data_IF_362365591811
#
_entry.id   IF_362365591811
#
_cell.length_a   1.000
_cell.length_b   1.000
_cell.length_c   1.000
_cell.angle_alpha   90.00
_cell.angle_beta   90.00
_cell.angle_gamma   90.00
#
_symmetry.space_group_name_H-M   'P 1'
#
loop_
_entity.id
_entity.type
_entity.pdbx_description
1 polymer ?
#
# COMPACT_ATOMS: atom_id res chain seq x y z
N UNK A 1 3.04 -13.71 -7.79
CA UNK A 1 2.33 -14.81 -8.03
C UNK A 1 1.62 -15.48 -7.00
N UNK A 2 0.42 -15.77 -5.88
CA UNK A 2 -0.07 -16.41 -4.69
C UNK A 2 0.09 -17.86 -4.87
N UNK A 3 0.89 -18.50 -4.58
CA UNK A 3 1.50 -19.85 -4.22
C UNK A 3 -0.09 -20.39 -3.13
N UNK A 4 -0.83 -20.96 -3.55
CA UNK A 4 -2.03 -21.89 -2.62
C UNK A 4 -1.44 -22.31 -1.35
N UNK A 5 -0.34 -22.74 -1.54
CA UNK A 5 0.01 -23.47 0.04
C UNK A 5 0.52 -22.61 0.84
N UNK A 6 0.68 -21.65 0.60
CA UNK A 6 1.31 -20.48 1.63
C UNK A 6 0.11 -20.15 2.83
N UNK A 7 -1.36 -20.16 2.27
CA UNK A 7 -1.97 -20.36 3.53
C UNK A 7 -2.59 -20.58 4.17
N UNK A 8 -1.69 -21.54 4.89
CA UNK A 8 -2.26 -22.60 5.82
C UNK A 8 -2.07 -21.50 7.28
N UNK A 9 -2.32 -20.71 7.27
CA UNK A 9 -2.40 -19.67 8.83
C UNK A 9 -3.96 -18.94 8.80
N UNK A 10 -4.23 -19.95 10.19
CA UNK A 10 -6.07 -18.89 10.57
C UNK A 10 -5.59 -17.06 10.34
N UNK A 11 -6.84 -16.68 10.13
CA UNK A 11 -6.87 -15.43 9.67
C UNK A 11 -6.45 -14.92 11.27
N UNK A 12 -5.48 -13.65 11.16
CA UNK A 12 -5.17 -13.01 12.45
C UNK A 12 -5.95 -12.32 12.95
N UNK A 13 -7.44 -12.18 12.78
CA UNK A 13 -8.27 -11.46 13.05
C UNK A 13 -9.40 -12.66 13.79
N UNK A 14 -10.07 -13.45 13.14
CA UNK A 14 -11.23 -14.26 14.08
C UNK A 14 -10.61 -15.51 14.32
N UNK A 15 -9.31 -15.59 14.09
CA UNK A 15 -8.32 -17.05 14.67
C UNK A 15 -9.44 -18.25 14.11
N UNK A 16 -10.66 -18.29 13.43
CA UNK A 16 -11.18 -19.29 13.20
C UNK A 16 -11.37 -19.80 11.84
N UNK A 17 -11.46 -18.81 10.37
CA UNK A 17 -11.28 -19.16 9.25
C UNK A 17 -9.91 -19.01 8.63
N UNK A 18 -9.99 -20.06 7.77
CA UNK A 18 -8.43 -19.83 6.69
C UNK A 18 -8.25 -18.48 5.96
N UNK A 19 -7.11 -18.53 5.78
CA UNK A 19 -6.71 -17.10 5.75
C UNK A 19 -6.28 -17.12 4.04
N UNK A 20 -7.62 -15.94 3.33
CA UNK A 20 -7.26 -15.92 1.48
C UNK A 20 -6.87 -14.65 1.13
N UNK A 21 -6.55 -13.79 2.41
CA UNK A 21 -6.23 -12.75 1.62
C UNK A 21 -5.05 -12.20 2.97
N UNK A 22 -4.39 -10.80 2.11
CA UNK A 22 -3.22 -10.26 3.01
C UNK A 22 -3.78 -8.43 3.09
N UNK A 23 -3.34 -7.79 4.34
CA UNK A 23 -3.57 -6.75 4.13
C UNK A 23 -2.13 -6.20 3.81
N UNK A 24 -2.79 -5.05 2.54
CA UNK A 24 -1.90 -4.27 1.91
C UNK A 24 -1.41 -2.85 2.17
N UNK A 25 -1.61 -2.72 3.86
CA UNK A 25 -1.33 -1.38 4.02
C UNK A 25 0.33 -1.53 4.24
N UNK A 26 0.36 0.04 3.68
CA UNK A 26 1.75 0.10 3.72
C UNK A 26 2.53 0.99 4.77
N UNK A 27 2.99 -0.12 5.65
CA UNK A 27 3.58 0.29 7.66
C UNK A 27 5.00 1.34 6.84
N UNK A 28 5.60 0.97 5.94
CA UNK A 28 7.06 1.82 6.21
C UNK A 28 7.03 2.17 4.35
N UNK A 29 7.43 3.40 4.42
CA UNK A 29 8.05 3.38 2.60
C UNK A 29 9.69 3.61 2.88
N UNK A 30 10.15 2.59 2.31
CA UNK A 30 11.65 2.32 1.65
C UNK A 30 11.72 2.43 0.43
N UNK A 31 12.30 4.22 0.33
CA UNK A 31 13.04 4.42 -0.88
C UNK A 31 14.30 3.87 -1.50
N UNK A 32 14.79 2.75 -2.21
CA UNK A 32 15.51 2.39 -2.29
C UNK A 32 17.07 3.56 -1.87
N UNK A 33 18.45 3.22 -2.85
CA UNK A 33 19.52 4.17 -2.56
C UNK A 33 19.18 5.36 -3.72
N UNK A 34 19.07 6.34 -3.14
CA UNK A 34 19.07 7.80 -4.33
C UNK A 34 20.58 8.03 -5.19
N UNK A 35 21.43 7.21 -4.54
CA UNK A 35 22.78 7.47 -5.29
C UNK A 35 23.51 6.40 -5.58
N UNK A 36 23.31 5.43 -6.69
CA UNK A 36 24.43 4.39 -6.80
C UNK A 36 25.44 4.85 -8.39
N UNK A 37 26.85 4.83 -7.73
CA UNK A 37 27.39 5.59 -9.31
C UNK A 37 27.54 4.68 -10.66
N UNK A 38 26.79 3.02 -10.52
CA UNK A 38 26.42 2.09 -11.27
C UNK A 38 24.94 2.66 -11.68
N UNK A 39 24.84 3.14 -12.68
CA UNK A 39 23.36 3.54 -13.43
C UNK A 39 22.35 2.07 -13.29
N UNK A 40 22.99 0.98 -14.16
CA UNK A 40 21.97 -0.35 -14.08
C UNK A 40 21.93 -0.97 -12.68
N UNK A 41 22.80 -0.45 -11.64
CA UNK A 41 22.15 -1.15 -10.46
C UNK A 41 21.14 -0.12 -10.01
N UNK A 42 21.44 1.20 -10.18
CA UNK A 42 20.97 2.14 -9.52
C UNK A 42 19.14 2.27 -10.55
N UNK A 43 19.42 1.89 -11.57
CA UNK A 43 17.95 1.04 -12.02
C UNK A 43 17.07 -0.26 -11.74
N UNK A 44 18.26 -0.86 -11.09
CA UNK A 44 17.46 -2.43 -10.88
C UNK A 44 16.98 -2.27 -9.18
N UNK A 45 17.73 -1.37 -8.37
CA UNK A 45 16.85 -1.26 -6.96
C UNK A 45 16.37 -0.29 -6.94
N UNK A 46 16.05 0.53 -8.15
CA UNK A 46 14.76 1.47 -7.72
C UNK A 46 13.44 1.14 -9.11
N UNK A 47 14.02 0.09 -9.50
CA UNK A 47 12.45 -0.03 -10.26
C UNK A 47 11.14 -0.37 -9.72
N UNK A 48 11.14 -1.04 -8.79
CA UNK A 48 10.14 -1.22 -7.81
C UNK A 48 10.32 -0.83 -6.48
N UNK A 49 9.11 -0.16 -6.02
CA UNK A 49 8.95 0.65 -4.36
C UNK A 49 9.02 -0.40 -3.78
N UNK A 50 9.99 -0.49 -2.93
CA UNK A 50 10.59 -1.44 -1.63
C UNK A 50 9.49 -1.14 -0.42
N UNK A 51 8.05 -0.51 -0.42
CA UNK A 51 7.50 -0.20 0.54
C UNK A 51 6.97 -1.55 1.11
N UNK A 52 7.05 -1.56 2.55
CA UNK A 52 6.77 -3.09 3.13
C UNK A 52 5.52 -2.68 3.39
N UNK A 53 4.63 -3.88 3.30
CA UNK A 53 3.14 -3.91 3.71
C UNK A 53 3.04 -4.89 4.73
N UNK A 54 1.50 -5.13 5.50
CA UNK A 54 1.38 -5.22 6.68
C UNK A 54 1.08 -6.92 6.70
N UNK A 55 0.95 -7.19 5.37
CA UNK A 55 1.13 -8.73 5.08
C UNK A 55 0.42 -9.57 6.70
N UNK A 56 -0.43 -8.78 7.19
CA UNK A 56 -1.46 -9.40 8.11
C UNK A 56 -2.57 -10.72 7.49
N UNK A 57 -2.11 -12.27 7.57
CA UNK A 57 -3.23 -12.76 7.15
C UNK A 57 -4.74 -12.73 7.38
N UNK A 58 -5.74 -12.70 6.35
CA UNK A 58 -7.25 -12.30 6.81
C UNK A 58 -7.97 -13.19 5.57
N UNK A 59 -9.38 -13.48 6.47
CA UNK A 59 -10.39 -13.91 5.64
C UNK A 59 -11.65 -13.37 5.13
N UNK A 60 -11.87 -13.15 3.87
CA UNK A 60 -12.80 -12.24 2.99
C UNK A 60 -14.01 -11.71 4.30
N UNK A 61 -14.54 -12.08 5.33
CA UNK A 61 -15.42 -11.29 6.62
C UNK A 61 -14.37 -10.70 7.44
N UNK A 62 -13.39 -10.61 7.53
CA UNK A 62 -12.26 -9.69 7.92
C UNK A 62 -11.84 -8.75 7.53
N UNK A 63 -11.67 -8.77 5.86
CA UNK A 63 -10.82 -8.02 5.17
C UNK A 63 -11.87 -6.66 4.68
N UNK A 64 -10.99 -5.33 4.63
CA UNK A 64 -11.62 -4.34 4.21
C UNK A 64 -11.56 -3.80 2.76
N UNK A 65 -12.04 -3.99 1.70
CA UNK A 65 -11.95 -3.76 0.18
C UNK A 65 -11.65 -1.57 0.36
N UNK A 66 -10.65 -0.94 -0.08
CA UNK A 66 -10.73 -0.14 -0.10
C UNK A 66 -9.70 0.17 -1.36
N UNK A 67 -10.25 0.24 -2.71
CA UNK A 67 -10.07 0.79 -3.94
C UNK A 67 -9.30 0.00 -4.44
N UNK A 68 -9.54 -1.67 -4.32
CA UNK A 68 -8.55 -2.88 -4.67
C UNK A 68 -7.12 -2.74 -3.84
N UNK A 69 -7.17 -2.49 -2.75
CA UNK A 69 -6.45 -2.78 -1.34
C UNK A 69 -7.08 -3.74 -0.54
N UNK A 70 -6.92 -4.30 -0.04
CA UNK A 70 -6.90 -5.64 1.51
C UNK A 70 -6.35 -5.00 2.90
N UNK A 71 -7.43 -4.25 3.16
CA UNK A 71 -7.35 -3.94 4.58
C UNK A 71 -7.85 -4.95 5.83
N UNK A 72 -6.64 -4.84 6.73
CA UNK A 72 -7.33 -5.14 8.47
C UNK A 72 -8.37 -4.34 9.19
N UNK A 73 -8.75 -4.62 10.08
CA UNK A 73 -9.86 -3.75 10.38
C UNK A 73 -9.14 -2.76 11.30
N UNK A 74 -7.85 -2.58 11.90
CA UNK A 74 -6.94 -1.68 12.51
C UNK A 74 -6.25 -0.90 11.10
N UNK A 75 -6.09 -1.46 10.09
CA UNK A 75 -5.32 -0.39 9.17
C UNK A 75 -6.54 0.24 8.32
N UNK A 76 -7.41 -0.15 8.34
CA UNK A 76 -9.23 0.33 7.93
C UNK A 76 -9.72 1.52 8.21
N UNK A 77 -9.27 1.23 9.70
CA UNK A 77 -9.65 2.93 10.58
C UNK A 77 -8.67 3.46 10.37
N UNK A 78 -7.36 3.44 10.31
CA UNK A 78 -6.34 4.44 9.89
C UNK A 78 -6.73 5.12 8.40
N UNK A 79 -6.95 4.43 7.52
CA UNK A 79 -6.89 4.77 6.62
C UNK A 79 -8.03 6.12 6.26
N UNK A 80 -9.46 5.90 7.16
CA UNK A 80 -10.64 6.21 7.20
C UNK A 80 -10.01 7.89 8.07
N UNK A 81 -9.10 7.89 8.91
CA UNK A 81 -8.84 9.09 10.00
C UNK A 81 -8.01 9.77 9.01
N UNK A 82 -7.22 9.46 7.88
CA UNK A 82 -6.17 9.72 6.76
C UNK A 82 -6.82 10.95 5.94
N UNK A 83 -7.89 10.84 6.26
CA UNK A 83 -8.60 12.75 5.29
C UNK A 83 -8.27 13.48 5.64
N UNK A 84 -7.77 14.65 4.98
CA UNK A 84 -7.03 15.77 4.90
C UNK A 84 -8.46 16.61 5.53
N UNK A 85 -8.13 17.57 6.38
CA UNK A 85 -9.02 18.82 6.89
C UNK A 85 -9.40 19.88 5.71
N UNK A 86 -10.58 19.94 5.19
CA UNK A 86 -11.35 20.85 4.25
C UNK A 86 -10.34 21.90 3.70
N UNK A 87 -9.66 22.40 4.57
CA UNK A 87 -9.40 24.02 4.08
C UNK A 87 -8.20 23.38 3.67
N UNK A 88 -7.34 22.29 3.81
CA UNK A 88 -6.26 21.72 3.00
C UNK A 88 -6.42 21.10 1.43
N UNK A 89 -7.59 20.57 1.56
CA UNK A 89 -7.97 19.94 -0.02
C UNK A 89 -8.00 20.48 -0.74
N UNK A 90 -7.84 21.88 -0.93
CA UNK A 90 -8.06 22.77 -2.05
C UNK A 90 -6.59 23.15 -2.19
N UNK A 91 -5.95 23.12 -1.70
CA UNK A 91 -4.71 23.14 -1.68
C UNK A 91 -3.92 22.53 -2.37
N UNK A 92 -4.00 20.38 -1.74
CA UNK A 92 -3.69 19.45 -2.74
C UNK A 92 -4.52 19.62 -3.77
N UNK A 93 -5.29 19.70 -4.21
CA UNK A 93 -5.92 19.45 -5.52
C UNK A 93 -5.81 20.26 -6.50
N UNK A 94 -5.11 21.63 -6.39
CA UNK A 94 -4.13 22.61 -7.00
C UNK A 94 -2.98 22.18 -7.21
N UNK A 95 -2.01 21.38 -6.62
CA UNK A 95 -1.08 20.68 -6.86
C UNK A 95 -0.73 20.00 -7.17
N UNK A 96 -2.00 18.60 -7.71
CA UNK A 96 -1.71 17.57 -8.13
C UNK A 96 -2.48 17.77 -9.25
N UNK A 97 -3.00 19.04 -9.58
CA UNK A 97 -3.24 19.48 -11.05
C UNK A 97 -2.13 20.27 -11.98
N UNK A 98 -1.46 20.74 -11.24
CA UNK A 98 -0.05 20.98 -11.73
C UNK A 98 0.97 20.36 -12.04
N UNK A 99 1.08 18.92 -11.35
CA UNK A 99 1.82 17.78 -11.64
C UNK A 99 1.31 16.97 -12.38
N UNK A 100 0.08 16.77 -12.55
CA UNK A 100 -0.42 16.11 -13.86
C UNK A 100 -0.07 17.10 -14.97
N UNK A 101 -0.43 18.10 -15.29
CA UNK A 101 -0.13 19.02 -16.28
C UNK A 101 1.42 19.05 -17.13
N UNK A 102 2.17 18.97 -15.95
CA UNK A 102 3.64 18.82 -15.79
C UNK A 102 4.38 17.15 -16.41
N UNK A 103 3.56 16.62 -15.95
CA UNK A 103 3.43 15.19 -16.59
C UNK A 103 2.84 14.51 -18.00
N UNK A 104 1.63 15.46 -18.33
CA UNK A 104 1.03 15.14 -19.61
C UNK A 104 2.09 15.57 -21.18
N UNK A 105 2.65 16.69 -20.23
CA UNK A 105 3.91 17.85 -21.36
C UNK A 105 5.24 16.91 -21.47
N UNK A 106 5.53 16.03 -20.95
CA UNK A 106 6.36 15.30 -20.83
C UNK A 106 6.66 14.47 -22.26
#
# INVERSE_FOLDING_TARGET
MNDPGVFAAPCAICRVRKATRWCDYIIKYDHSIIFIRDYKRFVEENSYPHNETCDLPLCEECTHDQNKADLCPHHHKLQQQAELPENLRGAQARTKMKIAQEILNR
#
